data_IF_086673355921
#
_entry.id   IF_086673355921
#
_cell.length_a   1.000
_cell.length_b   1.000
_cell.length_c   1.000
_cell.angle_alpha   90.00
_cell.angle_beta   90.00
_cell.angle_gamma   90.00
#
_symmetry.space_group_name_H-M   'P 1'
#
loop_
_entity.id
_entity.type
_entity.pdbx_description
1 polymer ?
#
# COMPACT_ATOMS: atom_id res chain seq x y z
N UNK A 1 -8.34 -17.97 1.45
CA UNK A 1 -8.65 -17.08 -0.02
C UNK A 1 -8.69 -15.83 0.39
N UNK A 2 -8.11 -14.94 -0.71
CA UNK A 2 -7.92 -13.52 -0.70
C UNK A 2 -9.33 -12.92 -0.86
N UNK A 3 -10.05 -12.14 -0.29
CA UNK A 3 -11.17 -11.02 -0.18
C UNK A 3 -10.62 -9.67 -0.75
N UNK A 4 -10.96 -9.56 -1.50
CA UNK A 4 -10.17 -8.34 -2.77
C UNK A 4 -11.36 -7.18 -2.77
N UNK A 5 -10.92 -5.96 -2.74
CA UNK A 5 -11.18 -5.03 -2.26
C UNK A 5 -10.79 -3.60 -3.07
N UNK A 6 -11.04 -2.63 -2.62
CA UNK A 6 -10.40 -1.23 -3.06
C UNK A 6 -9.64 -0.22 -2.08
N UNK A 7 -8.72 0.48 -2.34
CA UNK A 7 -7.60 0.99 -1.30
C UNK A 7 -7.92 2.89 -2.10
N UNK A 8 -8.38 3.91 -1.30
CA UNK A 8 -8.50 5.25 -2.20
C UNK A 8 -7.03 5.82 -2.69
N UNK A 9 -6.15 4.83 -2.57
CA UNK A 9 -4.36 5.97 -3.01
C UNK A 9 -4.68 5.04 -4.44
N UNK A 10 -5.04 4.33 -4.89
CA UNK A 10 -5.59 3.86 -6.52
C UNK A 10 -5.95 4.58 -7.46
N UNK A 11 -7.07 5.73 -6.82
CA UNK A 11 -8.16 6.60 -7.28
C UNK A 11 -7.81 7.51 -6.87
N UNK A 12 -6.67 7.92 -6.34
CA UNK A 12 -6.32 9.27 -5.13
C UNK A 12 -7.10 10.73 -6.01
N UNK A 13 -6.74 11.13 -7.10
CA UNK A 13 -7.07 11.86 -7.92
C UNK A 13 -8.81 12.33 -7.93
N UNK A 14 -8.64 10.86 -8.53
CA UNK A 14 -10.59 10.35 -8.80
C UNK A 14 -11.09 11.13 -7.43
N UNK A 15 -10.61 10.69 -6.15
CA UNK A 15 -11.54 11.03 -4.68
C UNK A 15 -10.98 12.19 -4.41
N UNK A 16 -10.16 13.43 -4.94
CA UNK A 16 -9.82 14.45 -4.51
C UNK A 16 -8.80 14.50 -3.29
N UNK A 17 -7.98 13.08 -3.53
CA UNK A 17 -7.01 12.90 -1.95
C UNK A 17 -5.64 13.78 -3.15
N UNK A 18 -5.56 13.28 -4.00
CA UNK A 18 -4.06 13.85 -5.09
C UNK A 18 -4.18 15.14 -5.38
N UNK A 19 -3.17 15.94 -5.16
CA UNK A 19 -3.22 17.29 -5.23
C UNK A 19 -4.47 18.55 -4.99
N UNK A 20 -4.60 17.99 -3.82
CA UNK A 20 -5.56 18.77 -2.90
C UNK A 20 -5.05 20.38 -2.62
N UNK A 21 -4.12 20.04 -2.17
CA UNK A 21 -3.23 22.15 -1.65
C UNK A 21 -2.78 22.20 -2.85
N UNK A 22 -3.46 21.95 -4.08
CA UNK A 22 -2.48 22.25 -5.55
C UNK A 22 -3.36 23.24 -6.42
N UNK A 23 -3.32 23.85 -7.14
CA UNK A 23 -3.93 24.02 -8.04
C UNK A 23 -4.40 23.45 -9.52
N UNK A 24 -3.73 22.50 -9.16
CA UNK A 24 -4.09 20.88 -9.96
C UNK A 24 -5.17 19.85 -9.23
N UNK A 25 -5.99 20.30 -7.76
CA UNK A 25 -6.65 19.66 -7.45
C UNK A 25 -7.97 19.20 -7.75
N UNK A 26 -8.53 17.96 -7.89
CA UNK A 26 -9.76 17.97 -8.58
C UNK A 26 -11.06 18.38 -7.87
N UNK A 27 -11.57 19.79 -8.64
CA UNK A 27 -13.00 20.11 -7.95
C UNK A 27 -13.96 18.94 -7.34
N UNK A 28 -14.07 17.85 -8.33
CA UNK A 28 -15.44 17.13 -8.42
C UNK A 28 -14.83 15.77 -7.34
N UNK A 29 -13.90 16.10 -6.38
CA UNK A 29 -13.12 14.49 -5.68
C UNK A 29 -14.77 14.42 -5.37
N UNK A 30 -14.39 12.99 -5.68
CA UNK A 30 -15.57 12.15 -4.80
C UNK A 30 -15.82 11.79 -4.02
N UNK A 31 -14.96 11.75 -3.05
CA UNK A 31 -14.69 11.77 -1.54
C UNK A 31 -15.00 10.03 -1.14
N UNK A 32 -15.47 10.13 0.16
CA UNK A 32 -16.11 8.59 0.50
C UNK A 32 -17.29 8.21 -0.14
N UNK A 33 -18.10 8.58 -0.11
CA UNK A 33 -19.29 8.57 -1.56
C UNK A 33 -18.58 7.81 -2.75
N UNK A 34 -18.18 8.57 -3.90
CA UNK A 34 -17.33 8.20 -4.83
C UNK A 34 -16.17 6.93 -4.50
N UNK A 35 -16.22 6.36 -3.59
CA UNK A 35 -15.00 5.79 -3.05
C UNK A 35 -15.89 4.48 -2.93
N UNK A 36 -16.80 4.49 -2.17
CA UNK A 36 -18.03 3.37 -2.07
C UNK A 36 -18.52 2.83 -3.70
N UNK A 37 -19.11 4.27 -4.40
CA UNK A 37 -19.35 3.92 -5.60
C UNK A 37 -18.85 3.14 -6.58
N UNK A 38 -17.20 3.24 -6.42
CA UNK A 38 -16.19 2.86 -7.57
C UNK A 38 -16.26 1.25 -6.94
N UNK A 39 -16.22 0.97 -5.93
CA UNK A 39 -15.72 -0.51 -5.19
C UNK A 39 -17.25 -1.17 -5.01
N UNK A 40 -18.28 -0.80 -5.19
CA UNK A 40 -19.74 -1.22 -5.24
C UNK A 40 -19.93 -1.82 -7.00
N UNK A 41 -19.34 -0.84 -8.02
CA UNK A 41 -19.34 -1.39 -9.28
C UNK A 41 -18.19 -1.72 -9.47
N UNK A 42 -17.13 -2.27 -9.11
CA UNK A 42 -15.88 -3.55 -9.47
C UNK A 42 -16.69 -4.52 -8.35
N UNK A 43 -17.28 -4.74 -7.86
CA UNK A 43 -17.73 -5.94 -7.06
C UNK A 43 -16.89 -6.21 -5.78
N UNK A 44 -15.94 -4.73 -5.37
CA UNK A 44 -15.59 -5.42 -3.87
C UNK A 44 -16.06 -5.47 -2.79
N UNK A 45 -14.71 -6.75 -2.39
CA UNK A 45 -15.63 -7.27 -1.20
C UNK A 45 -14.71 -6.66 0.27
N UNK A 46 -13.71 -6.13 0.11
CA UNK A 46 -12.68 -5.21 1.38
C UNK A 46 -12.85 -3.50 0.99
N UNK A 47 -13.37 -2.53 1.39
CA UNK A 47 -12.81 -1.19 1.87
C UNK A 47 -12.03 -1.20 2.93
N UNK A 48 -11.07 -0.53 1.98
CA UNK A 48 -10.21 0.08 3.02
C UNK A 48 -10.24 1.73 3.28
N UNK A 49 -10.56 1.76 4.25
CA UNK A 49 -11.23 3.47 4.42
C UNK A 49 -10.14 4.31 5.07
N UNK A 50 -9.97 5.58 4.63
CA UNK A 50 -8.67 6.57 4.59
C UNK A 50 -9.31 7.70 5.84
N UNK A 51 -8.95 7.15 7.05
CA UNK A 51 -9.01 7.64 8.40
C UNK A 51 -9.39 9.10 8.52
N UNK A 52 -8.93 9.95 8.32
CA UNK A 52 -9.22 11.22 8.44
C UNK A 52 -10.83 11.59 7.45
N UNK A 53 -11.42 10.40 6.66
CA UNK A 53 -13.01 10.22 6.48
C UNK A 53 -13.59 10.19 7.55
N UNK A 54 -13.49 9.64 8.10
CA UNK A 54 -14.10 8.53 9.80
C UNK A 54 -14.06 9.82 10.99
N UNK A 55 -12.60 10.19 10.63
CA UNK A 55 -12.77 11.10 11.96
C UNK A 55 -13.52 12.21 12.31
N UNK A 56 -14.21 12.80 10.68
CA UNK A 56 -15.29 13.90 10.97
C UNK A 56 -16.34 13.27 11.09
N UNK A 57 -16.61 11.97 11.04
CA UNK A 57 -18.17 11.22 11.65
C UNK A 57 -18.38 11.16 13.13
N UNK A 58 -19.54 11.21 13.16
CA UNK A 58 -20.13 11.21 14.58
C UNK A 58 -20.03 9.75 14.96
N UNK A 59 -19.97 9.40 16.52
CA UNK A 59 -20.37 8.05 16.45
C UNK A 59 -21.76 7.11 15.47
N UNK A 60 -22.95 7.79 15.57
CA UNK A 60 -23.62 7.46 14.86
C UNK A 60 -23.50 7.31 13.06
N UNK A 61 -22.96 7.95 12.86
CA UNK A 61 -22.89 8.00 11.09
C UNK A 61 -21.99 6.86 10.98
N UNK A 62 -20.54 6.83 12.05
CA UNK A 62 -20.20 5.11 12.01
C UNK A 62 -20.52 4.46 11.72
N UNK A 63 -21.68 4.08 12.82
CA UNK A 63 -22.64 2.49 13.02
C UNK A 63 -23.36 2.70 11.69
N UNK A 64 -24.07 3.73 11.02
CA UNK A 64 -24.63 3.93 9.96
C UNK A 64 -24.00 3.33 8.76
N UNK A 65 -22.64 3.84 8.68
CA UNK A 65 -22.05 3.29 7.65
C UNK A 65 -21.58 1.89 7.78
N UNK A 66 -21.22 1.23 9.15
CA UNK A 66 -21.01 -0.30 9.09
C UNK A 66 -22.34 -0.92 8.84
N UNK A 67 -23.78 -0.23 9.01
CA UNK A 67 -24.49 -1.22 8.19
C UNK A 67 -24.52 -1.31 7.00
N UNK A 68 -24.55 -0.14 6.29
CA UNK A 68 -24.21 -0.29 5.21
C UNK A 68 -23.44 -0.76 4.53
N UNK A 69 -21.80 -0.87 4.53
CA UNK A 69 -21.41 -1.84 4.63
C UNK A 69 -21.59 -3.45 4.52
N UNK A 70 -21.70 -3.46 5.66
CA UNK A 70 -22.38 -4.89 5.41
C UNK A 70 -22.95 -5.75 4.75
N UNK A 71 -24.44 -4.39 4.59
CA UNK A 71 -25.35 -4.66 3.65
C UNK A 71 -24.93 -4.85 2.04
N UNK A 72 -23.80 -4.16 1.68
CA UNK A 72 -22.85 -4.00 0.11
C UNK A 72 -22.41 -5.25 0.17
N UNK A 73 -21.83 -6.59 1.80
CA UNK A 73 -21.03 -7.47 1.58
C UNK A 73 -19.20 -7.04 1.57
N UNK A 74 -18.99 -6.05 2.30
CA UNK A 74 -18.04 -5.18 2.19
C UNK A 74 -17.35 -5.65 3.76
N UNK A 75 -15.68 -5.66 3.64
CA UNK A 75 -15.26 -5.80 5.08
C UNK A 75 -14.65 -4.95 5.05
N UNK A 76 -15.21 -4.07 6.27
CA UNK A 76 -13.60 -2.49 6.32
C UNK A 76 -12.45 -3.25 6.94
N UNK A 77 -11.40 -1.90 6.09
CA UNK A 77 -10.07 -2.03 7.13
C UNK A 77 -9.97 -0.83 7.29
N UNK A 78 -8.97 -0.02 8.22
CA UNK A 78 -8.89 1.33 8.22
C UNK A 78 -7.76 1.83 8.13
N UNK A 79 -7.41 2.99 7.07
CA UNK A 79 -6.49 3.02 6.41
C UNK A 79 -6.26 4.23 7.56
N UNK A 80 -4.48 4.05 8.48
CA UNK A 80 -4.15 5.10 9.39
C UNK A 80 -2.75 5.15 8.87
N UNK A 81 -1.78 6.07 10.10
CA UNK A 81 -0.36 6.43 10.04
C UNK A 81 -0.26 6.86 11.09
N UNK A 82 1.26 6.67 11.65
CA UNK A 82 1.56 7.37 12.83
C UNK A 82 2.12 8.87 13.01
N UNK A 83 1.80 9.52 11.41
CA UNK A 83 1.71 10.90 11.07
C UNK A 83 0.73 11.47 10.83
N UNK A 84 -0.24 10.45 10.47
CA UNK A 84 -1.31 11.30 10.12
C UNK A 84 -2.51 11.66 11.67
N UNK A 85 -2.35 11.02 12.79
CA UNK A 85 -3.27 11.62 13.59
C UNK A 85 -2.79 10.64 14.83
N UNK A 86 -3.60 10.47 16.06
CA UNK A 86 -3.87 9.70 16.89
C UNK A 86 -4.59 8.43 16.78
N UNK A 87 -3.50 7.52 16.57
CA UNK A 87 -4.00 5.90 16.40
C UNK A 87 -4.87 5.22 17.25
N UNK A 88 -4.66 5.88 18.70
CA UNK A 88 -6.09 5.45 19.52
C UNK A 88 -7.56 5.94 19.23
N UNK A 89 -7.78 7.09 17.99
CA UNK A 89 -8.72 7.42 17.98
C UNK A 89 -9.14 6.64 16.10
N UNK A 90 -7.81 6.33 15.64
CA UNK A 90 -8.38 5.22 14.32
C UNK A 90 -8.60 3.59 15.38
N UNK A 91 -7.80 3.30 16.21
CA UNK A 91 -8.58 2.20 16.97
C UNK A 91 -10.09 2.13 17.19
N UNK A 92 -10.78 3.27 17.95
CA UNK A 92 -11.92 3.47 18.34
C UNK A 92 -12.63 3.37 16.94
N UNK A 93 -12.14 4.05 15.86
CA UNK A 93 -13.16 4.24 14.73
C UNK A 93 -13.14 2.34 14.15
N UNK A 94 -12.15 1.93 14.01
CA UNK A 94 -12.42 0.71 14.05
C UNK A 94 -12.90 -0.41 14.24
N UNK A 95 -13.46 -0.16 15.46
CA UNK A 95 -14.12 -0.82 16.68
C UNK A 95 -15.42 -0.35 16.05
N UNK A 96 -15.72 0.80 16.17
CA UNK A 96 -17.05 1.16 15.63
C UNK A 96 -17.75 0.56 14.29
N UNK A 97 -16.87 1.17 13.56
CA UNK A 97 -17.12 0.20 12.27
C UNK A 97 -17.28 -1.28 11.92
N UNK A 98 -16.74 -1.72 12.65
CA UNK A 98 -16.35 -3.51 13.10
C UNK A 98 -14.86 -3.77 12.23
N UNK A 99 -14.16 -3.12 11.99
CA UNK A 99 -13.08 -3.56 11.30
C UNK A 99 -11.39 -3.93 12.11
N UNK A 100 -11.37 -5.11 11.54
CA UNK A 100 -10.20 -6.01 12.47
C UNK A 100 -8.91 -5.71 12.31
N UNK A 101 -8.72 -5.11 11.55
CA UNK A 101 -7.46 -4.33 10.82
C UNK A 101 -7.09 -2.79 10.52
N UNK A 102 -5.96 -2.38 10.88
CA UNK A 102 -5.56 -0.79 10.69
C UNK A 102 -4.66 -1.27 9.57
N UNK A 103 -4.44 -0.86 8.54
CA UNK A 103 -3.24 -0.52 7.77
C UNK A 103 -2.69 0.58 8.79
N UNK A 104 -1.51 0.67 9.04
CA UNK A 104 -0.64 1.24 9.46
C UNK A 104 0.90 2.28 8.85
N UNK A 105 0.91 3.17 8.42
CA UNK A 105 1.62 3.79 7.88
C UNK A 105 2.91 3.96 9.02
N UNK A 106 4.27 3.91 8.95
CA UNK A 106 5.38 4.03 9.73
C UNK A 106 5.69 4.77 9.79
N UNK A 107 6.53 5.37 8.07
CA UNK A 107 7.39 6.94 8.05
C UNK A 107 6.72 7.60 6.50
N UNK A 108 7.55 9.02 6.58
CA UNK A 108 6.89 9.14 4.71
C UNK A 108 8.18 9.84 4.36
N UNK A 109 8.67 8.40 4.51
CA UNK A 109 10.34 7.75 3.33
C UNK A 109 10.00 7.02 2.43
N UNK A 110 10.09 7.25 0.86
CA UNK A 110 9.89 7.36 -0.07
C UNK A 110 10.95 6.83 -0.91
N UNK A 111 10.93 6.06 -2.36
CA UNK A 111 11.58 4.89 -2.45
C UNK A 111 12.74 4.14 -2.50
N UNK A 112 12.51 4.12 -1.08
CA UNK A 112 13.69 3.61 -0.61
C UNK A 112 14.53 4.35 -0.03
N UNK A 113 14.46 5.84 0.11
CA UNK A 113 15.70 6.84 0.49
C UNK A 113 15.55 7.36 1.32
N UNK A 114 16.40 6.12 2.37
CA UNK A 114 16.67 6.87 3.83
C UNK A 114 17.66 7.98 4.16
N UNK A 115 18.21 8.08 3.27
CA UNK A 115 19.78 9.06 3.52
C UNK A 115 18.86 10.36 3.00
N UNK A 116 17.99 10.62 1.98
CA UNK A 116 17.38 12.06 2.15
C UNK A 116 16.63 12.09 3.25
N UNK A 117 15.90 11.40 4.14
CA UNK A 117 15.85 11.60 5.52
C UNK A 117 16.63 12.19 6.27
N UNK A 118 17.89 11.69 6.11
CA UNK A 118 19.49 12.24 6.82
C UNK A 118 19.02 11.87 8.81
N UNK A 119 19.19 12.73 9.16
CA UNK A 119 18.81 12.80 10.70
C UNK A 119 17.56 12.17 11.13
N UNK A 120 16.79 12.28 10.53
CA UNK A 120 15.39 12.27 10.79
C UNK A 120 15.21 11.20 10.89
N UNK A 121 16.08 9.78 9.78
CA UNK A 121 15.45 8.72 9.81
C UNK A 121 16.11 7.60 11.35
N UNK A 122 16.44 8.30 12.05
CA UNK A 122 16.52 7.37 13.62
C UNK A 122 15.42 8.12 14.29
N UNK A 123 15.19 9.34 14.05
CA UNK A 123 13.45 9.88 14.83
C UNK A 123 12.67 8.89 14.44
N UNK A 124 12.51 8.97 13.03
CA UNK A 124 11.17 8.22 12.25
C UNK A 124 11.47 6.78 13.33
N UNK A 125 12.43 6.00 13.37
CA UNK A 125 12.58 4.77 13.82
C UNK A 125 12.17 4.42 15.07
N UNK A 126 12.80 5.39 15.81
CA UNK A 126 12.53 5.80 17.60
C UNK A 126 10.86 5.82 17.59
N UNK A 127 10.45 6.47 16.95
CA UNK A 127 9.32 7.30 16.80
C UNK A 127 8.07 5.93 16.39
N UNK A 128 8.03 5.33 15.41
CA UNK A 128 7.57 3.58 15.06
C UNK A 128 7.60 3.11 16.27
N UNK A 129 8.89 2.77 16.80
CA UNK A 129 8.85 1.74 18.29
C UNK A 129 8.41 2.71 19.35
N UNK A 130 8.17 3.62 19.72
CA UNK A 130 7.39 4.10 20.54
C UNK A 130 6.10 4.02 20.18
N UNK A 131 5.79 4.01 19.14
CA UNK A 131 4.45 4.23 18.59
C UNK A 131 3.46 2.36 18.61
N UNK A 132 4.40 1.74 18.11
CA UNK A 132 3.68 0.39 18.62
C UNK A 132 3.93 -0.09 19.75
N UNK A 133 5.38 0.50 20.40
CA UNK A 133 4.60 -0.13 21.90
C UNK A 133 3.70 0.35 22.76
N UNK A 134 3.10 1.62 22.57
CA UNK A 134 2.50 2.00 22.83
C UNK A 134 0.63 1.70 22.81
N UNK A 135 0.54 1.37 20.98
CA UNK A 135 -0.68 1.25 20.50
C UNK A 135 -0.91 -0.08 20.03
N UNK A 136 0.31 -0.83 20.07
CA UNK A 136 -0.20 -2.64 19.40
C UNK A 136 -1.06 -3.15 20.98
N UNK A 137 -0.59 -3.27 22.20
CA UNK A 137 -1.41 -3.61 22.97
C UNK A 137 -2.91 -3.15 23.07
N UNK A 138 -2.97 -2.12 22.92
CA UNK A 138 -4.58 -1.54 23.00
C UNK A 138 -5.42 -1.58 21.90
N UNK A 139 -5.10 -2.01 20.71
CA UNK A 139 -5.31 -2.83 19.60
C UNK A 139 -5.97 -4.04 19.44
N UNK A 140 -4.48 -4.58 20.23
CA UNK A 140 -4.98 -6.52 20.66
C UNK A 140 -6.16 -6.82 21.37
N UNK A 141 -6.18 -5.51 22.87
CA UNK A 141 -7.02 -5.83 23.64
C UNK A 141 -8.56 -5.27 23.16
N UNK A 142 -8.68 -4.57 22.02
CA UNK A 142 -9.49 -3.86 21.45
C UNK A 142 -10.22 -5.13 20.24
N UNK A 143 -9.28 -6.14 19.90
CA UNK A 143 -9.69 -7.50 18.99
C UNK A 143 -9.14 -6.57 17.26
N UNK A 144 -8.45 -5.96 17.22
CA UNK A 144 -7.43 -5.22 16.04
C UNK A 144 -6.55 -5.29 15.90
N UNK A 145 -5.67 -6.11 14.76
CA UNK A 145 -4.70 -5.45 13.99
C UNK A 145 -4.09 -4.38 14.27
N UNK A 146 -3.05 -4.12 14.26
CA UNK A 146 -1.94 -2.88 13.67
C UNK A 146 -0.98 -3.09 12.54
N UNK A 147 -1.78 -3.55 11.15
CA UNK A 147 -1.06 -4.04 9.83
C UNK A 147 0.03 -2.68 9.56
N UNK A 148 1.44 -2.69 10.15
CA UNK A 148 2.27 -2.20 9.12
C UNK A 148 2.77 -2.73 8.21
N UNK A 149 2.11 -1.33 7.23
CA UNK A 149 2.96 -1.57 5.91
C UNK A 149 4.25 -1.32 5.60
N UNK A 150 4.67 -2.50 4.44
CA UNK A 150 5.86 -1.85 3.66
C UNK A 150 6.13 -0.88 2.64
N UNK A 151 6.42 0.24 3.06
CA UNK A 151 5.17 1.54 2.30
C UNK A 151 6.87 2.09 1.55
N UNK A 152 7.70 1.22 1.35
CA UNK A 152 9.54 1.72 0.57
C UNK A 152 9.80 2.13 1.47
N UNK A 153 9.83 1.51 3.36
CA UNK A 153 10.60 2.44 3.43
C UNK A 153 11.47 1.35 4.55
N UNK A 154 10.77 -0.01 5.21
CA UNK A 154 11.48 -0.80 5.88
C UNK A 154 12.00 -2.09 5.46
N UNK A 155 12.68 -2.74 5.42
CA UNK A 155 13.22 -3.98 4.81
C UNK A 155 12.25 -5.35 5.44
N UNK A 156 12.51 -6.39 4.67
CA UNK A 156 10.93 -7.60 5.39
C UNK A 156 11.34 -7.98 6.66
N UNK A 157 13.00 -8.05 7.16
CA UNK A 157 13.53 -8.52 8.68
C UNK A 157 13.16 -7.64 9.90
N UNK A 158 13.28 -5.90 9.20
CA UNK A 158 12.90 -5.28 10.31
C UNK A 158 11.40 -5.02 10.85
N UNK A 159 10.43 -5.72 9.42
CA UNK A 159 9.24 -5.37 9.83
C UNK A 159 9.02 -6.41 10.50
N UNK A 160 9.86 -7.84 10.37
CA UNK A 160 9.13 -9.26 11.24
C UNK A 160 10.03 -8.71 12.46
N UNK A 161 11.08 -7.95 13.06
CA UNK A 161 11.41 -7.48 14.47
C UNK A 161 10.61 -6.75 14.82
N UNK A 162 9.45 -5.98 14.03
CA UNK A 162 8.62 -5.09 14.70
C UNK A 162 7.44 -5.72 14.83
N UNK A 163 6.84 -7.15 14.57
CA UNK A 163 5.59 -8.15 14.31
C UNK A 163 6.17 -8.89 15.87
N UNK A 164 7.47 -9.15 16.25
CA UNK A 164 7.69 -10.20 17.16
C UNK A 164 8.02 -9.49 18.33
N UNK A 165 8.82 -8.04 18.43
CA UNK A 165 8.62 -7.36 19.41
C UNK A 165 7.57 -6.92 20.63
N UNK A 166 6.51 -6.41 19.28
CA UNK A 166 4.88 -5.48 19.77
C UNK A 166 3.81 -6.48 19.25
N UNK A 167 3.39 -6.73 20.50
CA UNK A 167 1.81 -7.05 20.89
C UNK A 167 1.33 -6.74 19.80
N UNK A 168 -0.24 -7.72 19.16
CA UNK A 168 -1.09 -6.72 18.32
C UNK A 168 -0.65 -5.67 16.94
N UNK A 169 0.72 -6.16 16.56
CA UNK A 169 1.51 -5.78 15.22
C UNK A 169 1.72 -7.10 14.43
N UNK A 170 0.65 -6.99 12.95
CA UNK A 170 1.29 -7.30 11.89
C UNK A 170 1.35 -6.41 10.88
N UNK A 171 1.63 -7.50 9.68
CA UNK A 171 2.01 -6.82 8.10
C UNK A 171 1.13 -6.26 7.05
N UNK A 172 0.66 -5.06 6.77
CA UNK A 172 0.15 -4.86 6.03
C UNK A 172 0.85 -5.02 4.27
N UNK A 173 0.86 -6.29 3.41
CA UNK A 173 1.93 -6.48 2.76
C UNK A 173 1.43 -5.85 1.20
N UNK A 174 2.29 -4.66 1.47
CA UNK A 174 2.23 -4.50 -0.82
C UNK A 174 3.11 -5.10 -1.06
N UNK A 175 2.64 -5.88 -2.58
CA UNK A 175 3.36 -6.53 -3.54
C UNK A 175 4.42 -6.05 -3.87
N UNK A 176 4.06 -4.63 -4.54
CA UNK A 176 4.85 -3.49 -5.19
C UNK A 176 5.85 -3.12 -4.45
N UNK A 177 5.98 -2.74 -2.98
CA UNK A 177 7.18 -1.94 -2.28
C UNK A 177 8.00 -3.23 -1.87
N UNK A 178 8.41 -4.09 -2.24
CA UNK A 178 9.63 -4.58 -2.37
C UNK A 178 10.86 -4.18 -2.94
N UNK A 179 10.83 -4.02 -4.27
CA UNK A 179 11.52 -3.31 -4.93
C UNK A 179 12.09 -1.95 -4.63
N UNK A 180 11.09 -1.16 -3.90
CA UNK A 180 11.84 0.24 -3.43
C UNK A 180 13.06 -0.36 -2.44
N UNK A 181 12.76 -1.22 -1.45
CA UNK A 181 14.26 -1.81 -0.50
C UNK A 181 15.43 -2.33 -1.11
N UNK A 182 15.11 -2.41 -2.57
CA UNK A 182 16.20 -3.93 -2.82
C UNK A 182 16.19 -4.99 -2.49
N UNK A 183 14.56 -5.36 -2.18
CA UNK A 183 14.58 -6.92 -1.80
C UNK A 183 13.85 -8.08 -3.11
N UNK A 184 13.96 -8.75 -3.00
CA UNK A 184 13.46 -9.24 -4.02
C UNK A 184 12.20 -9.93 -4.04
N UNK A 185 10.85 -10.09 -4.76
CA UNK A 185 9.23 -9.97 -4.21
C UNK A 185 8.78 -11.97 -3.36
N UNK A 186 9.90 -12.75 -4.13
CA UNK A 186 9.66 -14.25 -3.45
C UNK A 186 10.13 -14.38 -1.75
N UNK A 187 11.40 -14.45 -1.92
CA UNK A 187 11.55 -14.36 -0.46
C UNK A 187 11.01 -13.18 0.46
N UNK A 188 11.20 -11.96 0.22
CA UNK A 188 10.42 -10.96 0.91
C UNK A 188 9.02 -11.90 1.72
N UNK A 189 8.43 -12.11 0.42
CA UNK A 189 7.02 -12.96 0.97
C UNK A 189 7.26 -13.83 2.14
N UNK A 190 8.31 -14.59 2.00
CA UNK A 190 7.98 -16.01 2.52
C UNK A 190 8.47 -15.74 3.84
N UNK A 191 9.17 -14.62 4.12
CA UNK A 191 9.84 -13.90 4.89
C UNK A 191 8.84 -13.71 6.08
N UNK A 192 7.86 -12.76 5.43
CA UNK A 192 6.79 -11.95 6.35
C UNK A 192 5.72 -12.61 6.63
N UNK A 193 5.46 -13.87 5.39
CA UNK A 193 4.29 -14.56 4.92
C UNK A 193 3.45 -14.49 6.99
N UNK A 194 3.91 -15.50 7.86
CA UNK A 194 3.24 -15.12 9.22
C UNK A 194 2.79 -14.47 9.58
N UNK A 195 3.47 -12.79 9.35
CA UNK A 195 2.72 -12.36 9.88
C UNK A 195 1.94 -11.17 8.90
N UNK A 196 0.93 -11.58 8.26
CA UNK A 196 0.47 -10.97 7.22
C UNK A 196 -0.70 -10.91 7.46
N UNK A 197 -1.31 -9.51 7.25
CA UNK A 197 -3.15 -9.52 8.13
C UNK A 197 -4.03 -8.51 7.31
N UNK A 198 -3.24 -8.03 6.00
CA UNK A 198 -3.86 -7.47 4.62
C UNK A 198 -2.70 -7.77 3.84
N UNK A 199 -3.44 -7.25 2.39
CA UNK A 199 -2.67 -7.28 1.17
C UNK A 199 -2.78 -6.42 0.30
N UNK A 200 -2.05 -5.32 0.00
CA UNK A 200 -1.95 -4.18 -1.03
C UNK A 200 -1.64 -5.15 -2.49
N UNK A 201 -2.56 -5.00 -3.54
CA UNK A 201 -2.20 -5.49 -4.47
C UNK A 201 -1.66 -4.16 -5.35
N UNK A 202 -0.52 -4.25 -5.55
CA UNK A 202 0.43 -3.42 -6.53
C UNK A 202 1.22 -4.00 -7.50
N UNK A 203 1.45 -3.56 -8.72
CA UNK A 203 2.26 -3.82 -9.58
C UNK A 203 2.77 -2.78 -10.17
N UNK A 204 4.09 -2.88 -10.87
CA UNK A 204 5.06 -2.01 -11.27
C UNK A 204 5.42 -2.59 -13.07
N UNK A 205 5.65 -1.72 -13.62
CA UNK A 205 6.57 -1.66 -15.32
C UNK A 205 7.77 -0.95 -14.91
N UNK A 206 8.85 -1.75 -14.94
CA UNK A 206 10.35 -0.66 -14.76
C UNK A 206 11.11 -0.46 -15.95
N UNK A 207 11.10 1.00 -16.05
CA UNK A 207 12.45 1.48 -16.70
C UNK A 207 13.73 1.73 -16.15
N UNK A 208 15.18 0.90 -16.48
CA UNK A 208 15.93 1.30 -16.07
C UNK A 208 16.79 2.74 -16.46
N UNK A 209 17.90 3.53 -15.58
CA UNK A 209 18.14 4.31 -15.75
C UNK A 209 19.84 4.22 -15.24
N UNK A 210 20.60 5.36 -15.23
CA UNK A 210 22.18 5.16 -15.16
C UNK A 210 22.30 5.21 -13.30
N UNK A 211 20.96 5.56 -12.62
CA UNK A 211 21.01 5.79 -11.07
C UNK A 211 20.45 4.44 -10.40
N UNK A 212 19.62 3.62 -11.12
CA UNK A 212 18.78 2.67 -10.79
C UNK A 212 17.58 2.16 -11.73
N UNK A 213 16.53 2.50 -11.04
CA UNK A 213 15.46 2.49 -12.03
C UNK A 213 14.23 3.24 -11.79
N UNK A 214 13.35 3.25 -12.37
CA UNK A 214 12.14 4.12 -12.01
C UNK A 214 10.71 2.92 -11.88
N UNK A 215 10.07 2.75 -10.81
CA UNK A 215 8.28 1.95 -10.76
C UNK A 215 7.27 2.94 -11.40
N UNK A 216 6.59 2.38 -12.67
CA UNK A 216 6.11 2.87 -13.47
C UNK A 216 4.94 2.46 -12.93
N UNK A 217 3.54 2.80 -12.24
CA UNK A 217 2.64 2.03 -12.23
C UNK A 217 1.90 1.80 -13.27
N UNK A 218 1.28 0.59 -12.81
CA UNK A 218 0.22 -0.51 -14.14
C UNK A 218 -0.75 -1.53 -13.78
N UNK A 219 -1.88 -1.35 -14.20
CA UNK A 219 -3.10 -2.02 -13.89
C UNK A 219 -2.02 -3.53 -13.91
N UNK A 220 -2.73 -4.09 -12.26
CA UNK A 220 -2.19 -4.99 -11.50
C UNK A 220 -1.99 -6.30 -12.67
N UNK A 221 -1.02 -7.09 -12.97
CA UNK A 221 -1.10 -8.59 -13.46
C UNK A 221 -0.11 -7.91 -14.96
N UNK A 222 0.48 -6.49 -15.26
CA UNK A 222 0.68 -6.29 -16.43
C UNK A 222 2.36 -6.05 -15.88
N UNK A 223 2.66 -6.05 -15.33
CA UNK A 223 4.40 -5.38 -14.27
C UNK A 223 4.73 -6.65 -14.11
N UNK A 224 5.66 -6.52 -13.15
CA UNK A 224 6.93 -7.28 -12.80
C UNK A 224 6.88 -8.28 -11.27
N UNK A 225 5.72 -7.90 -10.63
CA UNK A 225 5.19 -8.73 -9.37
C UNK A 225 4.72 -10.07 -9.64
N UNK A 226 5.44 -10.90 -9.26
CA UNK A 226 4.95 -12.17 -9.60
C UNK A 226 3.95 -12.50 -8.27
N UNK A 227 2.44 -11.95 -8.61
CA UNK A 227 1.51 -12.12 -7.57
C UNK A 227 0.61 -13.43 -7.40
N UNK A 228 0.96 -14.23 -8.40
CA UNK A 228 0.54 -15.62 -8.35
C UNK A 228 1.37 -16.10 -7.54
N UNK A 229 2.31 -16.21 -7.38
CA UNK A 229 3.01 -17.42 -6.66
C UNK A 229 3.46 -16.60 -5.40
N UNK A 230 3.37 -15.21 -4.78
CA UNK A 230 2.96 -14.48 -3.86
C UNK A 230 2.09 -14.64 -3.15
N UNK A 231 0.70 -14.61 -3.66
CA UNK A 231 -0.34 -15.43 -3.38
C UNK A 231 -0.29 -16.80 -3.02
N UNK A 232 0.36 -17.80 -3.55
CA UNK A 232 0.58 -18.78 -3.13
C UNK A 232 0.84 -19.32 -1.91
N UNK A 233 2.28 -18.52 -1.89
CA UNK A 233 2.96 -18.74 0.07
C UNK A 233 2.30 -17.94 1.09
N UNK A 234 1.36 -16.84 0.57
CA UNK A 234 0.18 -16.48 1.51
C UNK A 234 -0.35 -17.33 2.01
N UNK A 235 -0.87 -18.30 0.84
CA UNK A 235 -2.21 -19.19 0.90
C UNK A 235 -1.72 -20.63 2.14
N UNK A 236 -0.28 -20.66 2.20
CA UNK A 236 0.24 -21.66 2.86
C UNK A 236 0.62 -21.34 4.17
N UNK A 237 -0.07 -20.21 4.32
CA UNK A 237 -0.14 -19.55 6.52
C UNK A 237 -1.13 -18.98 6.22
N UNK A 238 -2.61 -18.61 5.44
CA UNK A 238 -3.37 -17.99 5.62
C UNK A 238 -4.30 -18.45 5.24
N UNK A 239 -5.32 -19.05 5.60
CA UNK A 239 -6.58 -19.65 4.95
C UNK A 239 -7.80 -18.67 4.66
N UNK A 240 -7.84 -17.71 5.35
CA UNK A 240 -8.39 -16.24 5.08
C UNK A 240 -7.56 -14.84 5.02
N UNK A 241 -7.22 -13.79 3.87
CA UNK A 241 -7.25 -12.44 3.99
C UNK A 241 -7.57 -11.66 3.12
N UNK A 242 -7.74 -10.29 3.71
CA UNK A 242 -8.17 -8.78 3.37
C UNK A 242 -6.92 -8.43 2.36
N UNK A 243 -7.62 -8.03 1.32
CA UNK A 243 -6.73 -7.73 -0.07
C UNK A 243 -7.32 -6.45 -0.45
N UNK A 244 -7.09 -5.60 -1.42
CA UNK A 244 -7.13 -4.48 -2.12
C UNK A 244 -6.47 -4.17 -3.06
N UNK A 245 -6.78 -3.17 -4.26
CA UNK A 245 -6.00 -2.90 -5.30
C UNK A 245 -6.01 -1.46 -5.20
N UNK A 246 -4.88 -1.47 -5.32
CA UNK A 246 -3.93 -0.04 -5.06
C UNK A 246 -2.64 0.13 -6.43
N UNK A 247 -2.95 0.51 -7.13
CA UNK A 247 -2.08 0.91 -8.36
C UNK A 247 -1.20 1.46 -8.53
N UNK A 248 -0.77 2.34 -7.00
CA UNK A 248 0.31 3.23 -6.29
C UNK A 248 -0.25 4.53 -6.79
N UNK A 249 0.57 5.27 -6.58
CA UNK A 249 0.75 6.98 -6.81
C UNK A 249 0.92 7.38 -7.97
N UNK A 250 0.49 8.18 -8.73
CA UNK A 250 0.61 9.18 -10.15
C UNK A 250 1.66 9.47 -10.66
N UNK A 251 2.68 9.45 -9.66
CA UNK A 251 4.61 9.92 -9.58
C UNK A 251 4.81 8.57 -9.82
N UNK A 252 5.80 8.16 -10.98
CA UNK A 252 6.62 6.98 -10.83
C UNK A 252 8.08 7.69 -9.55
N UNK A 253 7.98 6.20 -9.29
CA UNK A 253 9.06 5.81 -7.73
C UNK A 253 10.46 5.69 -8.26
N UNK A 254 11.28 6.78 -8.63
CA UNK A 254 12.90 6.56 -8.75
C UNK A 254 13.75 6.32 -7.28
N UNK A 255 14.11 4.45 -7.61
CA UNK A 255 14.98 4.05 -6.84
C UNK A 255 16.57 3.89 -7.31
N UNK A 256 16.99 4.82 -6.59
CA UNK A 256 18.33 5.11 -6.93
C UNK A 256 19.56 4.11 -6.59
N UNK A 257 19.08 2.90 -6.46
CA UNK A 257 19.89 1.75 -5.55
C UNK A 257 21.38 1.52 -6.50
N UNK A 258 22.00 2.41 -7.51
CA UNK A 258 22.88 2.02 -8.13
C UNK A 258 24.00 3.67 -7.61
N UNK A 259 23.31 4.52 -6.98
CA UNK A 259 24.25 5.15 -5.80
C UNK A 259 24.89 5.18 -5.21
N UNK A 260 25.87 5.30 -4.82
CA UNK A 260 26.42 5.00 -3.07
C UNK A 260 25.62 5.71 -1.61
N UNK A 261 24.92 6.85 -1.94
CA UNK A 261 24.11 7.64 -1.23
C UNK A 261 22.83 7.02 -1.03
N UNK A 262 22.12 6.46 -1.70
CA UNK A 262 20.85 5.77 -1.70
C UNK A 262 21.26 4.37 -0.26
N UNK A 263 22.44 3.76 -0.12
CA UNK A 263 22.75 2.71 0.61
C UNK A 263 23.48 3.16 2.20
N UNK A 264 23.41 4.40 2.28
CA UNK A 264 23.66 5.05 3.51
C UNK A 264 23.13 4.84 4.89
N UNK A 265 21.12 4.69 4.27
CA UNK A 265 20.41 4.36 5.48
C UNK A 265 20.40 2.74 5.34
N UNK A 266 21.51 1.76 5.12
CA UNK A 266 20.84 0.34 5.03
C UNK A 266 22.01 -0.30 5.42
N UNK A 267 21.64 -1.60 6.29
CA UNK A 267 22.54 -2.55 6.73
C UNK A 267 23.17 -2.62 5.34
N UNK A 268 24.63 -3.25 5.11
CA UNK A 268 24.96 -4.07 4.03
C UNK A 268 24.56 -5.36 3.56
N UNK A 269 24.40 -5.21 2.41
CA UNK A 269 23.60 -6.56 1.53
C UNK A 269 24.43 -6.79 0.81
N UNK A 270 24.43 -8.10 0.52
CA UNK A 270 25.53 -8.87 -0.26
C UNK A 270 24.92 -8.86 -1.86
N UNK A 271 25.57 -9.36 -2.94
CA UNK A 271 25.60 -9.36 -4.10
C UNK A 271 24.54 -10.07 -4.57
N UNK A 272 24.15 -11.55 -3.56
CA UNK A 272 23.55 -12.31 -3.53
C UNK A 272 21.79 -12.18 -3.38
N UNK A 273 21.97 -11.31 -2.30
CA UNK A 273 20.28 -11.02 -1.63
C UNK A 273 19.94 -9.63 -3.26
N UNK A 274 20.80 -8.71 -3.68
CA UNK A 274 20.21 -8.03 -4.35
C UNK A 274 20.12 -8.29 -6.03
N UNK A 275 20.62 -9.34 -6.32
CA UNK A 275 20.79 -9.95 -7.70
C UNK A 275 19.43 -10.34 -7.79
N UNK A 276 18.59 -11.33 -7.46
CA UNK A 276 17.27 -11.44 -7.07
C UNK A 276 16.38 -10.41 -7.50
N UNK A 277 16.43 -9.58 -6.95
CA UNK A 277 15.61 -8.09 -6.77
C UNK A 277 15.73 -7.82 -8.45
N UNK A 278 17.29 -7.49 -8.40
CA UNK A 278 17.54 -6.71 -10.09
C UNK A 278 16.71 -7.71 -10.99
N UNK A 279 16.63 -9.02 -11.09
CA UNK A 279 16.56 -9.81 -11.77
C UNK A 279 14.88 -10.58 -12.07
N UNK A 280 14.50 -10.07 -11.21
CA UNK A 280 12.57 -9.65 -10.90
C UNK A 280 12.59 -7.96 -11.99
N UNK A 281 13.31 -7.31 -11.06
CA UNK A 281 13.05 -5.73 -11.83
C UNK A 281 13.08 -5.83 -13.23
N UNK A 282 13.60 -6.96 -13.67
CA UNK A 282 13.81 -6.67 -15.80
C UNK A 282 12.59 -7.09 -16.09
N UNK A 283 11.61 -7.95 -15.53
CA UNK A 283 10.31 -8.47 -15.76
C UNK A 283 9.60 -7.66 -16.29
N UNK A 284 9.21 -7.75 -17.73
CA UNK A 284 8.34 -6.32 -17.92
C UNK A 284 8.70 -5.36 -18.14
N UNK A 285 9.97 -5.34 -18.52
CA UNK A 285 10.84 -3.40 -18.25
C UNK A 285 10.05 -2.94 -19.53
N UNK A 286 9.91 -1.44 -19.50
CA UNK A 286 9.49 -0.59 -20.62
C UNK A 286 11.30 -0.45 -21.15
N UNK A 287 10.81 -0.28 -22.67
CA UNK A 287 11.89 0.08 -23.72
C UNK A 287 12.61 1.38 -22.66
N UNK A 288 14.13 1.76 -23.41
CA UNK A 288 14.68 2.66 -22.66
C UNK A 288 14.41 4.18 -23.12
N UNK A 289 13.58 4.10 -24.32
CA UNK A 289 13.35 5.07 -25.11
C UNK A 289 11.80 5.68 -24.60
N UNK A 290 10.88 4.68 -23.84
CA UNK A 290 9.89 4.93 -23.71
C UNK A 290 9.26 6.01 -22.73
N UNK A 291 8.56 7.33 -22.94
CA UNK A 291 8.35 7.92 -22.22
C UNK A 291 6.85 7.50 -21.18
N UNK A 292 8.04 7.12 -20.04
CA UNK A 292 7.38 6.45 -18.65
C UNK A 292 6.54 7.72 -17.48
N UNK A 293 6.21 9.16 -17.76
CA UNK A 293 5.87 9.51 -17.69
C UNK A 293 4.56 9.27 -16.95
N UNK A 294 3.65 9.55 -16.21
CA UNK A 294 2.28 9.52 -15.98
C UNK A 294 1.51 10.59 -16.62
N UNK A 295 0.09 10.44 -17.01
CA UNK A 295 -0.61 11.95 -17.08
C UNK A 295 -0.41 12.98 -16.38
N UNK A 296 -0.56 12.64 -14.93
CA UNK A 296 0.07 13.79 -13.50
C UNK A 296 1.37 14.08 -14.37
N UNK A 297 2.79 13.60 -13.99
CA UNK A 297 3.58 13.98 -14.72
C UNK A 297 3.97 15.01 -15.85
N UNK A 298 3.39 14.58 -16.74
CA UNK A 298 2.88 15.30 -18.19
C UNK A 298 1.90 16.23 -18.06
N UNK A 299 1.35 16.40 -17.27
CA UNK A 299 0.76 17.66 -16.37
C UNK A 299 -0.74 18.22 -17.39
N UNK A 300 -1.30 16.52 -17.84
CA UNK A 300 -2.76 16.88 -18.70
C UNK A 300 -3.82 16.61 -17.64
N UNK A 301 -5.08 17.14 -18.44
CA UNK A 301 -6.08 17.62 -17.61
C UNK A 301 -6.76 16.42 -16.91
N UNK A 302 -7.44 17.06 -15.63
CA UNK A 302 -8.04 16.20 -15.20
C UNK A 302 -9.08 15.21 -15.14
N UNK A 303 -9.68 15.14 -16.57
CA UNK A 303 -10.84 14.18 -17.02
C UNK A 303 -9.79 13.44 -17.60
N UNK A 304 -8.73 13.78 -18.39
CA UNK A 304 -7.57 12.54 -18.17
C UNK A 304 -7.10 11.87 -17.23
N UNK A 305 -6.73 12.34 -16.12
CA UNK A 305 -6.69 11.64 -14.85
C UNK A 305 -7.44 10.90 -14.43
N UNK A 306 -8.74 11.69 -14.18
CA UNK A 306 -9.64 10.13 -13.54
C UNK A 306 -10.02 9.52 -14.64
N UNK A 307 -10.21 9.37 -15.87
CA UNK A 307 -9.86 8.19 -16.83
C UNK A 307 -8.84 7.67 -16.56
N UNK A 308 -8.20 8.18 -16.76
CA UNK A 308 -6.60 7.23 -16.65
C UNK A 308 -6.46 6.24 -15.05
N UNK A 309 -7.25 6.73 -14.38
CA UNK A 309 -7.17 6.11 -12.56
C UNK A 309 -8.07 5.07 -13.03
N UNK A 310 -9.65 4.97 -13.34
CA UNK A 310 -10.78 4.02 -13.04
C UNK A 310 -10.59 2.77 -14.73
N UNK A 311 -9.75 3.40 -15.70
CA UNK A 311 -9.15 2.39 -16.64
C UNK A 311 -8.58 1.38 -15.94
N UNK A 312 -7.39 1.92 -15.25
CA UNK A 312 -6.18 1.36 -14.43
C UNK A 312 -6.65 0.38 -13.73
N UNK A 313 -7.73 0.59 -12.60
CA UNK A 313 -8.03 0.16 -11.65
C UNK A 313 -9.52 -0.90 -12.07
N UNK A 314 -10.10 -0.74 -12.90
CA UNK A 314 -11.19 -1.82 -13.84
C UNK A 314 -10.14 -2.70 -14.37
N UNK A 315 -9.23 -2.59 -15.52
CA UNK A 315 -8.41 -3.60 -15.84
C UNK A 315 -7.48 -4.49 -14.82
N UNK A 316 -7.30 -3.50 -13.58
CA UNK A 316 -6.68 -4.57 -12.40
C UNK A 316 -7.69 -5.49 -11.68
N UNK A 317 -8.31 -4.88 -12.01
CA UNK A 317 -9.76 -5.89 -11.18
C UNK A 317 -10.12 -6.99 -12.37
N UNK A 318 -10.29 -7.02 -13.84
CA UNK A 318 -10.17 -8.04 -14.81
C UNK A 318 -9.28 -8.73 -14.70
N UNK A 319 -7.89 -8.33 -14.85
CA UNK A 319 -6.37 -9.04 -14.49
C UNK A 319 -6.75 -10.28 -13.27
N UNK A 320 -7.03 -9.82 -12.36
CA UNK A 320 -7.27 -10.67 -10.73
C UNK A 320 -8.24 -11.39 -11.06
N UNK A 321 -9.56 -11.33 -11.70
CA UNK A 321 -10.39 -12.28 -12.23
C UNK A 321 -9.65 -13.63 -13.43
N UNK A 322 -9.03 -12.91 -14.05
CA UNK A 322 -8.24 -13.98 -14.93
C UNK A 322 -7.58 -14.82 -14.12
N UNK A 323 -6.71 -14.24 -13.12
CA UNK A 323 -5.75 -15.03 -12.42
C UNK A 323 -6.75 -15.71 -11.13
N UNK A 324 -7.99 -15.65 -10.86
CA UNK A 324 -8.23 -16.25 -9.83
C UNK A 324 -8.24 -16.02 -8.72
N UNK A 325 -7.62 -14.69 -8.51
CA UNK A 325 -7.46 -13.33 -7.17
C UNK A 325 -8.42 -12.72 -6.85
N UNK A 326 -9.49 -13.08 -7.37
CA UNK A 326 -10.86 -11.94 -7.18
C UNK A 326 -11.92 -12.79 -7.96
N UNK A 327 -13.06 -12.39 -7.35
CA UNK A 327 -14.16 -13.08 -7.74
C UNK A 327 -15.30 -12.39 -8.77
#
# INVERSE_FOLDING_TARGET
MLTVGLNPYGIAYTLGLHGRDTPRANPNGGGLEGFIAVATELGARTLEIFEPWLAAMTEAELRALKDRLAKLGMTPVVSSGLMMGPVDRAIREAVTLGATVIRLGLTPVLCGDRNAAGAKWREFVSNARAGLAQYGPQAAAAGVSLAIENHQDFKSEELVDFCEEFEGVGICFDTGNTFPVGEAPLPFTRWIAPHVRHVHLKDYRVQWTDQGYRLVRCAIGEGAVPLSEMMAILAEEHDELTGVLEPGALEARHIRLFTPEWWKGYPMMSAAELAPCLAAARVRQLPDEADCRTPWERGEDGEVLVRYELDMIRRSAANLKELGLMA
#
